data_IF_350959212849
#
_entry.id   IF_350959212849
#
_cell.length_a   1.000
_cell.length_b   1.000
_cell.length_c   1.000
_cell.angle_alpha   90.00
_cell.angle_beta   90.00
_cell.angle_gamma   90.00
#
_symmetry.space_group_name_H-M   'P 1'
#
loop_
_entity.id
_entity.type
_entity.pdbx_description
1 polymer ?
#
# COMPACT_ATOMS: atom_id res chain seq x y z
N UNK A 1 -24.99 -11.02 -11.35
CA UNK A 1 -25.23 -9.52 -11.16
C UNK A 1 -23.78 -9.69 -10.37
N UNK A 2 -22.52 -9.11 -11.05
CA UNK A 2 -21.44 -8.92 -10.86
C UNK A 2 -21.78 -7.64 -9.69
N UNK A 3 -20.90 -8.34 -8.05
CA UNK A 3 -20.64 -7.22 -7.36
C UNK A 3 -19.31 -6.74 -7.54
N UNK A 4 -19.13 -5.28 -6.79
CA UNK A 4 -17.78 -5.07 -6.76
C UNK A 4 -16.78 -5.69 -5.54
N UNK A 5 -15.38 -5.72 -6.21
CA UNK A 5 -14.75 -6.29 -5.14
C UNK A 5 -14.61 -6.45 -3.80
N UNK A 6 -14.61 -6.73 -2.91
CA UNK A 6 -14.57 -6.67 -1.63
C UNK A 6 -13.43 -6.45 -1.16
N UNK A 7 -13.79 -5.85 0.29
CA UNK A 7 -12.20 -5.81 1.16
C UNK A 7 -11.61 -6.85 1.33
N UNK A 8 -12.15 -8.12 1.35
CA UNK A 8 -11.96 -9.46 1.55
C UNK A 8 -10.86 -9.66 0.44
N UNK A 9 -11.55 -9.31 -0.69
CA UNK A 9 -10.73 -9.74 -2.21
C UNK A 9 -9.59 -8.78 -2.02
N UNK A 10 -9.70 -7.79 -1.74
CA UNK A 10 -8.82 -6.69 -2.12
C UNK A 10 -7.70 -7.38 -1.46
N UNK A 11 -7.77 -7.87 0.20
CA UNK A 11 -6.89 -8.26 0.97
C UNK A 11 -6.10 -9.24 0.35
N UNK A 12 -6.69 -10.82 -0.08
CA UNK A 12 -6.57 -11.21 -0.25
C UNK A 12 -5.71 -11.24 -1.74
N UNK A 13 -5.66 -10.20 -3.17
CA UNK A 13 -4.63 -9.77 -3.78
C UNK A 13 -3.14 -9.37 -3.57
N UNK A 14 -3.59 -8.51 -2.45
CA UNK A 14 -2.43 -7.50 -1.45
C UNK A 14 -1.20 -8.24 -0.96
N UNK A 15 -2.02 -9.39 -0.29
CA UNK A 15 -1.15 -10.34 0.37
C UNK A 15 -0.52 -11.83 -0.65
N UNK A 16 -1.24 -11.49 -1.57
CA UNK A 16 -0.34 -12.51 -2.87
C UNK A 16 0.63 -11.67 -3.57
N UNK A 17 0.38 -10.47 -3.90
CA UNK A 17 1.34 -9.32 -4.29
C UNK A 17 2.61 -9.20 -3.59
N UNK A 18 2.21 -9.11 -2.09
CA UNK A 18 3.07 -8.77 -1.23
C UNK A 18 4.13 -10.00 -1.42
N UNK A 19 3.53 -11.62 -0.78
CA UNK A 19 4.79 -12.64 -1.14
C UNK A 19 4.88 -12.92 -2.79
N UNK A 20 4.46 -12.08 -3.49
CA UNK A 20 5.46 -12.07 -5.11
C UNK A 20 6.60 -10.86 -4.98
N UNK A 21 6.74 -10.43 -4.26
CA UNK A 21 7.81 -9.27 -4.48
C UNK A 21 9.20 -9.36 -4.35
N UNK A 22 9.99 -9.31 -4.80
CA UNK A 22 11.48 -9.88 -4.53
C UNK A 22 12.12 -9.76 -3.34
N UNK A 23 12.26 -11.19 -2.91
CA UNK A 23 13.11 -11.24 -1.42
C UNK A 23 14.05 -10.12 -1.07
N UNK A 24 14.95 -9.47 -1.60
CA UNK A 24 15.90 -8.23 -1.17
C UNK A 24 14.84 -7.50 -0.56
N UNK A 25 13.79 -6.88 -1.34
CA UNK A 25 12.77 -5.61 -0.99
C UNK A 25 12.15 -5.87 -0.36
N UNK A 26 11.54 -6.92 -0.17
CA UNK A 26 10.37 -8.05 1.27
C UNK A 26 11.45 -7.70 2.45
N UNK A 27 13.05 -7.88 2.70
CA UNK A 27 13.86 -8.33 3.67
C UNK A 27 14.00 -7.34 4.02
N UNK A 28 14.12 -6.12 3.48
CA UNK A 28 14.28 -4.64 3.71
C UNK A 28 13.09 -3.93 4.26
N UNK A 29 12.07 -4.23 4.11
CA UNK A 29 10.61 -3.53 4.44
C UNK A 29 10.36 -4.01 5.96
N UNK A 30 11.13 -5.28 6.40
CA UNK A 30 10.66 -6.66 7.20
C UNK A 30 9.17 -6.86 7.45
N UNK A 31 9.01 -7.05 8.64
CA UNK A 31 6.84 -6.99 8.63
C UNK A 31 6.16 -6.16 8.42
N UNK A 32 5.30 -6.80 7.67
CA UNK A 32 4.60 -5.98 6.99
C UNK A 32 3.50 -6.10 7.44
N UNK A 33 2.04 -5.21 7.84
CA UNK A 33 0.03 -5.95 8.20
C UNK A 33 -0.07 -4.44 6.88
N UNK A 34 -0.95 -5.74 6.02
CA UNK A 34 -1.68 -4.96 5.08
C UNK A 34 -3.03 -4.79 5.92
N UNK A 35 -3.59 -3.73 5.91
CA UNK A 35 -5.18 -3.38 5.73
C UNK A 35 -5.94 -2.65 4.82
N UNK A 36 -7.07 -3.03 4.51
CA UNK A 36 -8.26 -2.50 3.70
C UNK A 36 -9.39 -2.08 3.98
N UNK A 37 -9.34 -0.79 3.80
CA UNK A 37 -10.60 -0.02 4.64
C UNK A 37 -11.31 0.47 2.96
N UNK A 38 -12.47 1.55 3.35
CA UNK A 38 -13.01 1.55 2.08
C UNK A 38 -12.45 3.05 1.72
N UNK A 39 -11.97 3.78 3.11
CA UNK A 39 -11.53 5.34 2.96
C UNK A 39 -10.92 5.39 3.63
N UNK A 40 -9.51 6.52 3.76
CA UNK A 40 -8.92 6.81 5.12
C UNK A 40 -9.93 7.76 5.70
N UNK A 41 -9.26 7.84 7.19
CA UNK A 41 -10.54 8.54 8.41
C UNK A 41 -10.25 10.22 8.01
N UNK A 42 -11.36 10.68 8.19
CA UNK A 42 -11.19 12.41 7.77
C UNK A 42 -10.32 13.25 8.82
N UNK A 43 -10.01 12.62 9.82
CA UNK A 43 -8.87 13.05 10.58
C UNK A 43 -7.62 13.10 9.83
N UNK A 44 -7.48 11.80 9.67
CA UNK A 44 -5.87 11.53 8.74
C UNK A 44 -6.17 12.46 7.13
N UNK A 45 -7.25 12.35 6.36
CA UNK A 45 -7.27 13.03 5.40
C UNK A 45 -6.80 14.83 5.65
N UNK A 46 -7.25 15.04 7.16
CA UNK A 46 -7.11 16.77 7.08
C UNK A 46 -6.20 16.90 7.65
N UNK A 47 -4.85 15.96 8.36
CA UNK A 47 -3.47 16.08 8.41
C UNK A 47 -3.10 15.91 7.85
N UNK A 48 -3.17 15.42 6.13
CA UNK A 48 -2.37 15.51 4.87
C UNK A 48 -3.06 16.63 3.98
N UNK A 49 -3.90 17.44 4.21
CA UNK A 49 -4.28 18.20 3.54
C UNK A 49 -5.02 17.86 2.55
N UNK A 50 -5.64 16.51 2.47
CA UNK A 50 -6.33 16.41 1.35
C UNK A 50 -7.80 16.46 1.69
N UNK A 51 -8.32 16.99 0.82
CA UNK A 51 -9.91 17.66 0.47
C UNK A 51 -10.50 16.45 -0.11
N UNK A 52 -10.30 15.81 -0.88
CA UNK A 52 -11.24 14.92 -1.43
C UNK A 52 -10.38 13.12 -1.26
N UNK A 53 -11.74 12.39 -0.38
CA UNK A 53 -10.62 11.31 0.03
C UNK A 53 -10.35 10.22 -1.20
N UNK A 54 -11.17 10.42 -2.41
CA UNK A 54 -10.77 9.75 -3.61
C UNK A 54 -9.30 10.25 -3.81
N UNK A 55 -8.54 10.73 -3.42
CA UNK A 55 -7.42 11.15 -4.12
C UNK A 55 -6.37 10.11 -3.28
N UNK A 56 -6.87 9.77 -2.09
CA UNK A 56 -5.46 8.91 -1.70
C UNK A 56 -5.95 7.04 -1.63
N UNK A 57 -5.13 6.98 -2.74
CA UNK A 57 -5.15 5.23 -2.45
C UNK A 57 -4.90 4.21 -1.62
N UNK A 58 -3.80 4.54 -1.16
CA UNK A 58 -2.71 4.10 0.27
C UNK A 58 -1.87 4.88 1.04
N UNK A 59 -1.28 4.23 2.21
CA UNK A 59 -0.65 4.91 2.88
C UNK A 59 0.45 4.17 3.43
N UNK A 60 1.50 4.22 3.65
CA UNK A 60 2.49 3.23 4.89
C UNK A 60 2.84 3.85 6.06
N UNK A 61 2.57 3.14 7.34
CA UNK A 61 2.95 3.68 8.28
C UNK A 61 3.50 2.96 9.16
N UNK A 62 5.05 3.58 8.88
CA UNK A 62 6.16 2.86 9.74
C UNK A 62 6.53 3.12 11.05
N UNK A 63 7.07 2.25 11.75
CA UNK A 63 7.60 3.01 12.85
C UNK A 63 9.06 3.74 12.54
N UNK A 64 9.11 5.25 12.72
CA UNK A 64 10.52 5.53 12.85
C UNK A 64 11.67 5.50 13.97
N UNK A 65 12.58 4.25 13.13
CA UNK A 65 13.67 3.83 14.29
C UNK A 65 14.36 5.19 14.91
N UNK A 66 14.04 6.21 14.44
CA UNK A 66 14.69 7.79 15.38
C UNK A 66 13.84 7.60 16.28
N UNK A 67 12.63 7.16 16.37
CA UNK A 67 12.12 7.91 17.67
C UNK A 67 11.37 6.46 18.69
N UNK A 68 11.93 5.78 18.24
CA UNK A 68 11.73 4.11 18.53
C UNK A 68 12.32 4.37 20.08
N UNK A 69 11.20 4.50 21.08
CA UNK A 69 11.35 4.22 22.71
C UNK A 69 12.49 3.57 22.95
N UNK A 70 13.76 3.35 23.19
CA UNK A 70 14.30 2.41 24.72
C UNK A 70 13.08 1.96 25.41
N UNK A 71 12.25 2.34 26.00
CA UNK A 71 11.17 2.09 26.86
C UNK A 71 10.17 0.91 26.47
N UNK A 72 9.74 0.95 25.23
CA UNK A 72 9.39 0.02 24.21
C UNK A 72 10.24 -0.74 23.04
N UNK A 73 10.76 -1.86 23.58
CA UNK A 73 12.06 -2.66 22.89
C UNK A 73 11.10 -3.78 21.75
N UNK A 74 9.65 -3.73 21.90
CA UNK A 74 8.91 -4.51 21.00
C UNK A 74 9.05 -3.79 19.93
N UNK A 75 9.19 -4.40 18.82
CA UNK A 75 9.46 -4.13 17.40
C UNK A 75 7.90 -4.26 16.88
N UNK A 76 7.24 -3.26 16.43
CA UNK A 76 5.55 -2.99 15.80
C UNK A 76 5.67 -2.99 14.78
N UNK A 77 5.02 -3.94 13.81
CA UNK A 77 5.62 -4.11 12.35
C UNK A 77 4.83 -2.68 11.40
N UNK A 78 5.57 -2.50 10.90
CA UNK A 78 5.16 -1.75 9.48
C UNK A 78 3.54 -2.04 8.81
N UNK A 79 2.59 -0.92 8.74
CA UNK A 79 1.12 -1.12 8.07
C UNK A 79 1.06 -0.70 7.32
N UNK A 80 0.53 -1.26 5.90
CA UNK A 80 0.12 -1.07 4.91
C UNK A 80 -1.47 -0.80 4.88
N UNK A 81 -1.56 0.94 4.24
CA UNK A 81 -3.69 0.81 4.06
C UNK A 81 -3.54 1.15 2.76
N UNK A 82 -4.71 0.39 2.31
CA UNK A 82 -5.40 0.23 0.99
C UNK A 82 -6.58 0.89 0.98
N UNK A 83 -6.82 1.68 0.52
CA UNK A 83 -8.09 2.11 0.27
C UNK A 83 -8.84 1.96 -0.94
N UNK A 84 -10.11 0.99 -1.04
CA UNK A 84 -10.96 0.35 -1.32
C UNK A 84 -11.25 1.21 -2.18
N UNK A 85 -12.36 2.34 -2.14
CA UNK A 85 -13.00 2.75 -3.04
C UNK A 85 -12.28 3.83 -3.74
N UNK A 86 -11.07 4.60 -3.23
CA UNK A 86 -10.23 5.26 -4.04
C UNK A 86 -9.80 4.19 -5.46
N UNK A 87 -9.06 2.93 -4.90
CA UNK A 87 -8.46 2.19 -5.65
C UNK A 87 -9.33 1.78 -6.75
N UNK A 88 -10.53 1.52 -6.15
CA UNK A 88 -11.42 0.94 -7.49
C UNK A 88 -11.62 2.11 -8.00
N UNK A 89 -11.93 3.25 -8.04
CA UNK A 89 -12.25 4.64 -9.08
C UNK A 89 -11.38 4.47 -9.56
N UNK A 90 -10.00 4.35 -9.70
CA UNK A 90 -9.05 4.35 -9.96
C UNK A 90 -9.12 3.64 -11.32
N UNK A 91 -9.11 1.92 -10.72
CA UNK A 91 -8.89 0.87 -11.81
C UNK A 91 -10.46 1.00 -13.03
N UNK A 92 -11.46 1.68 -12.54
CA UNK A 92 -12.54 1.80 -13.31
C UNK A 92 -11.94 3.58 -14.59
N UNK A 93 -11.32 3.88 -13.94
CA UNK A 93 -11.07 5.11 -14.83
C UNK A 93 -9.84 4.89 -15.96
N UNK A 94 -8.93 4.10 -15.24
CA UNK A 94 -7.68 3.76 -16.46
C UNK A 94 -8.03 2.58 -17.41
N UNK A 95 -9.22 1.59 -17.28
CA UNK A 95 -9.74 0.69 -18.05
C UNK A 95 -9.00 -0.58 -18.69
N UNK A 96 -7.23 -0.78 -18.57
CA UNK A 96 -6.86 -1.01 -19.55
C UNK A 96 -5.80 -2.00 -18.01
N UNK A 97 -6.17 -2.08 -16.91
CA UNK A 97 -5.10 -2.69 -16.20
C UNK A 97 -6.04 -3.61 -15.11
N UNK A 98 -5.51 -4.86 -14.18
CA UNK A 98 -6.13 -5.76 -13.91
C UNK A 98 -5.82 -5.04 -12.16
N UNK A 99 -7.54 -5.85 -11.60
CA UNK A 99 -7.10 -5.22 -9.99
C UNK A 99 -5.91 -5.42 -9.12
N UNK A 100 -5.71 -6.97 -9.74
CA UNK A 100 -4.40 -7.27 -8.78
C UNK A 100 -3.14 -6.61 -9.55
N UNK A 101 -3.00 -5.93 -10.62
CA UNK A 101 -2.11 -5.21 -10.93
C UNK A 101 -1.82 -4.23 -10.25
N UNK A 102 -3.21 -3.69 -10.51
CA UNK A 102 -3.54 -1.68 -9.48
C UNK A 102 -2.75 -2.20 -8.31
N UNK A 103 -3.37 -3.12 -7.29
CA UNK A 103 -3.31 -3.41 -6.31
C UNK A 103 -1.57 -3.07 -5.86
N UNK A 104 -1.52 -4.06 -6.32
CA UNK A 104 0.37 -4.32 -6.70
C UNK A 104 1.34 -2.90 -6.68
N UNK A 105 0.82 -2.14 -7.50
CA UNK A 105 1.33 -0.86 -8.27
C UNK A 105 1.45 0.01 -6.68
N UNK A 106 0.03 -0.10 -6.22
CA UNK A 106 -0.27 0.93 -5.16
C UNK A 106 0.44 0.63 -4.22
N UNK A 107 0.67 -0.82 -3.44
CA UNK A 107 1.73 -1.55 -2.42
C UNK A 107 3.21 -1.28 -2.80
N UNK A 108 3.33 -1.37 -3.53
CA UNK A 108 5.29 -1.21 -4.07
C UNK A 108 5.46 0.18 -4.08
N UNK A 109 4.44 0.88 -4.34
CA UNK A 109 4.73 2.67 -4.26
C UNK A 109 4.92 3.50 -2.64
N UNK A 110 3.82 2.68 -2.08
CA UNK A 110 3.74 3.25 -0.88
C UNK A 110 5.03 2.70 -0.01
N UNK A 111 5.22 1.66 0.25
CA UNK A 111 6.51 0.72 0.81
C UNK A 111 8.00 1.03 -0.21
N UNK A 112 7.97 1.66 -1.40
CA UNK A 112 9.21 2.41 -2.14
C UNK A 112 9.72 3.34 -1.42
N UNK A 113 8.38 4.09 -1.52
CA UNK A 113 8.26 5.75 -1.41
C UNK A 113 9.31 5.95 0.43
N UNK A 114 8.51 4.86 1.26
CA UNK A 114 9.07 5.40 2.79
C UNK A 114 10.33 5.12 2.81
N UNK A 115 11.42 3.75 1.80
CA UNK A 115 12.05 3.23 1.94
C UNK A 115 13.46 4.46 1.03
N UNK A 116 12.61 5.69 0.48
CA UNK A 116 13.56 6.21 -0.20
C UNK A 116 13.60 6.16 -1.79
N UNK A 117 13.09 5.07 -1.92
CA UNK A 117 13.64 4.85 -3.69
C UNK A 117 12.44 5.98 -4.73
N UNK A 118 13.38 5.75 -5.76
CA UNK A 118 12.71 6.73 -6.49
C UNK A 118 11.44 6.55 -7.51
N UNK A 119 10.82 6.84 -7.98
CA UNK A 119 9.78 6.50 -8.79
C UNK A 119 10.74 5.09 -10.06
N UNK A 120 12.15 5.39 -10.99
CA UNK A 120 12.90 5.13 -11.66
C UNK A 120 12.97 3.37 -11.06
N UNK A 121 13.77 3.60 -9.20
CA UNK A 121 13.78 2.43 -8.62
C UNK A 121 12.73 1.21 -8.44
N UNK A 122 11.08 1.90 -8.19
CA UNK A 122 9.89 1.60 -8.46
C UNK A 122 9.78 0.52 -9.63
N UNK A 123 9.74 1.48 -10.78
CA UNK A 123 10.01 0.72 -11.91
C UNK A 123 10.63 -0.77 -11.88
N UNK A 124 11.44 -0.11 -11.97
CA UNK A 124 12.66 -1.59 -11.88
C UNK A 124 12.08 -3.01 -11.35
N UNK A 125 11.71 -2.73 -10.52
CA UNK A 125 10.94 -3.98 -9.40
C UNK A 125 9.81 -4.50 -10.10
N UNK A 126 8.97 -3.61 -10.55
CA UNK A 126 7.60 -4.14 -11.01
C UNK A 126 8.46 -4.80 -12.34
N UNK A 127 9.03 -3.77 -13.27
CA UNK A 127 9.50 -4.51 -14.09
C UNK A 127 10.44 -6.28 -14.03
N UNK A 128 10.96 -6.38 -13.16
CA UNK A 128 12.15 -7.47 -12.53
C UNK A 128 10.57 -8.84 -12.22
N UNK A 129 9.56 -8.25 -11.88
CA UNK A 129 8.50 -9.29 -11.81
C UNK A 129 8.00 -10.21 -13.27
N UNK A 130 7.61 -8.97 -14.02
CA UNK A 130 7.61 -9.76 -15.32
C UNK A 130 8.36 -10.48 -16.23
#
# INVERSE_FOLDING_TARGET
MTLAPSIDHMADLAEKAWAGLPEPFRAAAGPVVIRVLDFAEDELLAEMGIEDPFELTGLYHGVDLTQASVADPSPRPAEVFLYRRPILDEWVERGDVTLADLVEHVLIHEIGHHFGLSDDDIHDIEDGRR
#
